data_IF_295709468339
#
_entry.id   IF_295709468339
#
_cell.length_a   1.000
_cell.length_b   1.000
_cell.length_c   1.000
_cell.angle_alpha   90.00
_cell.angle_beta   90.00
_cell.angle_gamma   90.00
#
_symmetry.space_group_name_H-M   'P 1'
#
loop_
_entity.id
_entity.type
_entity.pdbx_description
1 polymer ?
#
# COMPACT_ATOMS: atom_id res chain seq x y z
N UNK A 1 -15.67 -11.54 -2.11
CA UNK A 1 -14.18 -11.51 -2.70
C UNK A 1 -13.21 -11.97 -1.75
N UNK A 2 -13.11 -10.82 -0.61
CA UNK A 2 -11.95 -11.11 0.25
C UNK A 2 -12.21 -12.47 0.91
N UNK A 3 -13.14 -12.71 1.88
CA UNK A 3 -13.74 -14.13 2.20
C UNK A 3 -12.88 -15.51 1.12
N UNK A 4 -12.93 -14.95 -0.03
CA UNK A 4 -12.44 -15.94 -1.18
C UNK A 4 -10.56 -16.43 -1.43
N UNK A 5 -10.08 -15.20 -1.36
CA UNK A 5 -8.61 -15.02 -1.33
C UNK A 5 -8.50 -15.49 0.04
N UNK A 6 -7.59 -16.49 -0.07
CA UNK A 6 -6.33 -17.26 0.70
C UNK A 6 -5.38 -16.83 1.04
N UNK A 7 -4.88 -15.81 1.35
CA UNK A 7 -2.96 -15.46 1.92
C UNK A 7 -2.54 -16.34 2.55
N UNK A 8 -1.01 -16.55 2.31
CA UNK A 8 -0.46 -17.45 3.16
C UNK A 8 -0.54 -17.71 4.65
N UNK A 9 -0.06 -18.24 5.19
CA UNK A 9 -0.01 -18.33 7.15
C UNK A 9 0.97 -17.31 7.25
N UNK A 10 0.81 -16.62 8.18
CA UNK A 10 1.21 -15.22 8.88
C UNK A 10 1.61 -14.15 8.12
N UNK A 11 0.32 -13.63 7.07
CA UNK A 11 -0.26 -12.60 6.17
C UNK A 11 -1.78 -12.55 7.09
N UNK A 12 -1.19 -11.40 8.47
CA UNK A 12 -2.55 -10.49 8.66
C UNK A 12 -3.41 -9.45 7.94
N UNK A 13 -4.73 -9.97 8.23
CA UNK A 13 -6.26 -10.07 7.31
C UNK A 13 -6.89 -8.74 8.14
N UNK A 14 -6.07 -7.46 7.96
CA UNK A 14 -6.22 -6.23 8.70
C UNK A 14 -7.10 -5.28 7.17
N UNK A 15 -7.61 -4.23 7.67
CA UNK A 15 -8.78 -3.93 6.92
C UNK A 15 -7.71 -3.06 5.66
N UNK A 16 -6.81 -2.04 5.63
CA UNK A 16 -5.60 -1.90 4.64
C UNK A 16 -5.63 -2.78 3.78
N UNK A 17 -5.11 -4.31 3.85
CA UNK A 17 -5.01 -5.24 2.99
C UNK A 17 -6.37 -5.72 2.35
N UNK A 18 -7.92 -5.95 2.89
CA UNK A 18 -9.21 -5.56 2.46
C UNK A 18 -9.56 -4.53 1.20
N UNK A 19 -9.05 -3.66 1.71
CA UNK A 19 -9.31 -2.59 0.83
C UNK A 19 -8.25 -2.23 -0.58
N UNK A 20 -7.06 -2.60 -0.30
CA UNK A 20 -6.20 -3.11 -1.12
C UNK A 20 -6.79 -3.99 -2.20
N UNK A 21 -7.02 -5.33 -1.65
CA UNK A 21 -7.44 -5.96 -2.61
C UNK A 21 -8.71 -5.77 -3.31
N UNK A 22 -9.64 -5.38 -3.01
CA UNK A 22 -11.07 -4.76 -3.39
C UNK A 22 -10.82 -3.78 -4.55
N UNK A 23 -9.67 -2.66 -4.45
CA UNK A 23 -9.52 -1.95 -5.66
C UNK A 23 -8.55 -2.64 -6.37
N UNK A 24 -7.36 -3.15 -6.17
CA UNK A 24 -6.45 -4.15 -7.39
C UNK A 24 -7.64 -4.52 -8.11
N UNK A 25 -8.66 -5.38 -7.63
CA UNK A 25 -9.30 -6.38 -8.51
C UNK A 25 -10.62 -5.83 -8.74
N UNK A 26 -10.76 -4.81 -8.51
CA UNK A 26 -11.70 -3.76 -9.35
C UNK A 26 -11.13 -3.01 -10.39
N UNK A 27 -9.70 -2.49 -10.32
CA UNK A 27 -9.23 -1.90 -11.16
C UNK A 27 -9.34 -2.78 -12.33
N UNK A 28 -9.01 -4.14 -12.32
CA UNK A 28 -8.48 -5.33 -13.22
C UNK A 28 -9.55 -5.84 -14.15
N UNK A 29 -10.69 -5.81 -13.28
CA UNK A 29 -11.84 -6.54 -13.89
C UNK A 29 -12.87 -4.85 -14.55
N UNK A 30 -12.72 -4.39 -13.92
CA UNK A 30 -12.65 -2.74 -14.91
C UNK A 30 -12.01 -2.24 -15.95
N UNK A 31 -10.51 -2.74 -15.95
CA UNK A 31 -9.29 -2.24 -16.55
C UNK A 31 -9.34 -0.69 -16.38
N UNK A 32 -9.63 -0.09 -15.11
CA UNK A 32 -9.32 1.44 -14.37
C UNK A 32 -8.07 1.48 -13.97
N UNK A 33 -7.13 2.68 -14.62
CA UNK A 33 -5.91 2.31 -14.19
C UNK A 33 -5.99 2.76 -12.73
N UNK A 34 -4.82 1.99 -11.56
CA UNK A 34 -4.83 2.23 -10.19
C UNK A 34 -3.71 2.65 -10.10
N UNK A 35 -3.53 3.37 -8.72
CA UNK A 35 -2.27 4.01 -8.51
C UNK A 35 -2.93 4.11 -7.02
N UNK A 36 -1.94 2.77 -6.09
CA UNK A 36 -1.56 2.67 -4.29
C UNK A 36 -0.66 3.58 -3.84
N UNK A 37 -0.89 4.52 -3.14
CA UNK A 37 -0.12 5.66 -2.60
C UNK A 37 0.09 5.06 -0.70
N UNK A 38 1.25 4.35 -0.18
CA UNK A 38 1.09 4.43 1.33
C UNK A 38 2.73 3.83 1.82
N UNK A 39 3.00 3.91 3.09
CA UNK A 39 4.21 3.62 3.62
C UNK A 39 4.14 2.08 3.66
N UNK A 40 5.89 1.61 3.07
CA UNK A 40 6.11 0.24 3.84
C UNK A 40 5.35 -0.58 4.32
N UNK A 41 5.27 -1.55 3.93
CA UNK A 41 4.76 -2.63 5.59
C UNK A 41 2.91 -2.44 5.29
N UNK A 42 2.42 -1.45 4.81
CA UNK A 42 0.86 -1.74 3.91
C UNK A 42 0.17 -2.83 3.00
N UNK A 43 1.18 -3.91 2.67
CA UNK A 43 0.18 -4.86 2.26
C UNK A 43 0.25 -4.65 0.66
N UNK A 44 0.95 -3.69 -0.19
CA UNK A 44 0.35 -2.84 -1.35
C UNK A 44 0.75 -3.89 -2.64
N UNK A 45 1.77 -4.35 -2.38
CA UNK A 45 2.61 -5.50 -3.35
C UNK A 45 1.79 -6.38 -3.58
N UNK A 46 2.03 -7.29 -1.79
CA UNK A 46 1.23 -8.31 -1.42
C UNK A 46 -0.13 -8.57 -1.96
N UNK A 47 -1.20 -7.45 -1.97
CA UNK A 47 -2.11 -7.84 -2.23
C UNK A 47 -2.50 -7.68 -4.16
N UNK A 48 -1.67 -6.92 -4.61
CA UNK A 48 -1.55 -7.54 -6.48
C UNK A 48 -1.22 -8.70 -6.33
N UNK A 49 -0.48 -8.97 -5.82
CA UNK A 49 0.24 -10.66 -5.72
C UNK A 49 -0.47 -11.85 -5.51
N UNK A 50 -1.64 -11.41 -4.14
CA UNK A 50 -2.67 -12.21 -4.44
C UNK A 50 -3.53 -12.27 -4.93
N UNK A 51 -4.18 -10.90 -5.44
CA UNK A 51 -4.89 -10.63 -6.78
C UNK A 51 -4.56 -11.73 -8.29
N UNK A 52 -3.18 -11.39 -8.71
CA UNK A 52 -2.72 -11.88 -9.28
C UNK A 52 -2.50 -13.69 -9.09
N UNK A 53 -2.21 -14.48 -8.09
CA UNK A 53 -2.65 -15.86 -7.83
C UNK A 53 -3.66 -16.51 -8.11
N UNK A 54 -4.85 -15.23 -7.43
CA UNK A 54 -6.01 -15.82 -7.76
C UNK A 54 -6.76 -16.01 -8.64
N UNK A 55 -6.53 -14.95 -9.90
CA UNK A 55 -7.02 -15.14 -11.27
C UNK A 55 -6.60 -15.87 -11.96
N UNK A 56 -6.83 -16.72 -12.23
CA UNK A 56 -6.31 -17.96 -12.78
C UNK A 56 -7.32 -18.68 -13.87
N UNK A 57 -8.10 -17.78 -14.29
CA UNK A 57 -9.45 -18.32 -14.78
C UNK A 57 -10.01 -19.33 -14.51
N UNK A 58 -9.97 -20.20 -15.40
CA UNK A 58 -10.94 -21.87 -15.11
C UNK A 58 -9.97 -22.41 -14.52
N UNK A 59 -8.99 -22.68 -14.03
CA UNK A 59 -7.83 -22.69 -13.46
C UNK A 59 -7.46 -22.25 -11.93
N UNK A 60 -8.23 -21.44 -11.10
CA UNK A 60 -8.91 -20.91 -10.24
C UNK A 60 -9.04 -21.56 -9.14
N UNK A 61 -8.40 -21.99 -7.83
CA UNK A 61 -8.36 -22.47 -7.02
C UNK A 61 -9.91 -22.17 -5.90
N UNK A 62 -10.51 -20.98 -6.07
CA UNK A 62 -11.72 -20.69 -6.03
C UNK A 62 -13.24 -20.48 -7.10
N UNK A 63 -14.18 -21.30 -6.76
CA UNK A 63 -15.02 -21.19 -7.89
C UNK A 63 -15.19 -19.44 -8.50
N UNK A 64 -15.75 -18.52 -6.87
CA UNK A 64 -15.31 -17.38 -7.40
C UNK A 64 -14.59 -16.73 -8.20
N UNK A 65 -13.45 -17.16 -8.45
CA UNK A 65 -12.36 -16.47 -9.45
C UNK A 65 -12.43 -16.92 -11.03
N UNK A 66 -13.01 -18.38 -10.53
CA UNK A 66 -13.01 -19.29 -12.13
C UNK A 66 -14.43 -18.35 -13.30
N UNK A 67 -15.30 -17.38 -12.72
CA UNK A 67 -15.74 -16.79 -13.16
C UNK A 67 -14.88 -15.27 -13.83
N UNK A 68 -13.80 -15.37 -13.74
CA UNK A 68 -12.99 -14.31 -14.22
C UNK A 68 -12.05 -14.66 -14.84
N UNK A 69 -11.80 -13.62 -16.16
CA UNK A 69 -10.58 -13.82 -16.79
C UNK A 69 -9.19 -14.51 -16.04
N UNK A 70 -8.11 -15.00 -16.59
CA UNK A 70 -6.96 -14.79 -16.34
C UNK A 70 -6.28 -13.67 -16.02
N UNK A 71 -5.38 -13.80 -15.43
CA UNK A 71 -4.58 -12.19 -14.89
C UNK A 71 -3.07 -12.61 -15.63
N UNK A 72 -2.49 -11.95 -16.51
CA UNK A 72 -1.54 -12.32 -17.35
C UNK A 72 -0.48 -10.90 -16.61
N UNK A 73 0.63 -11.16 -16.61
CA UNK A 73 1.34 -9.85 -15.04
C UNK A 73 2.68 -9.54 -15.92
N UNK A 74 2.34 -8.24 -16.73
CA UNK A 74 3.81 -7.70 -16.61
C UNK A 74 4.51 -6.80 -15.46
N UNK A 75 5.81 -6.99 -15.15
CA UNK A 75 5.91 -6.44 -13.96
C UNK A 75 7.34 -5.59 -14.15
N UNK A 76 7.31 -4.44 -13.18
CA UNK A 76 8.14 -3.38 -13.23
C UNK A 76 8.25 -3.02 -12.43
N UNK A 77 9.93 -2.31 -11.40
CA UNK A 77 10.33 -2.33 -10.52
C UNK A 77 10.67 -0.92 -11.06
N UNK A 78 10.26 0.37 -11.09
CA UNK A 78 10.45 1.59 -10.52
C UNK A 78 11.92 2.04 -9.81
N UNK A 79 12.65 2.66 -10.61
CA UNK A 79 14.08 3.40 -10.43
C UNK A 79 14.27 4.57 -10.15
N UNK A 80 15.12 5.12 -9.50
CA UNK A 80 15.97 6.68 -9.94
C UNK A 80 16.68 7.04 -11.15
N UNK A 81 16.54 5.41 -12.17
CA UNK A 81 17.12 5.50 -13.51
C UNK A 81 16.60 5.00 -14.47
N UNK A 82 15.26 5.19 -13.90
CA UNK A 82 14.21 4.51 -14.93
C UNK A 82 14.13 5.86 -16.03
N UNK A 83 14.00 5.16 -17.60
CA UNK A 83 13.98 6.07 -18.84
C UNK A 83 12.65 6.64 -18.76
N UNK A 84 12.04 6.96 -19.84
CA UNK A 84 10.75 7.11 -20.50
C UNK A 84 10.63 5.84 -21.20
N UNK A 85 11.42 5.54 -22.38
CA UNK A 85 11.80 4.41 -23.07
C UNK A 85 11.34 2.66 -22.42
N UNK A 86 12.09 2.79 -20.88
CA UNK A 86 11.40 2.01 -20.33
C UNK A 86 10.43 1.45 -19.80
N UNK A 87 9.39 2.39 -19.75
CA UNK A 87 8.25 2.78 -19.41
C UNK A 87 7.34 2.20 -20.51
N UNK A 88 8.09 3.09 -21.81
CA UNK A 88 6.89 2.79 -23.12
C UNK A 88 7.49 1.39 -23.54
N UNK A 89 8.11 0.58 -23.13
CA UNK A 89 8.46 -0.51 -23.44
C UNK A 89 7.28 -1.82 -22.92
N UNK A 90 7.48 -1.01 -21.68
CA UNK A 90 6.46 -1.93 -20.90
C UNK A 90 5.40 -2.12 -21.32
N UNK A 91 4.77 -1.07 -21.60
CA UNK A 91 3.09 -1.00 -22.37
C UNK A 91 3.07 -1.40 -23.58
N UNK A 92 4.26 -1.57 -23.85
CA UNK A 92 4.82 -2.36 -25.87
C UNK A 92 4.24 -3.57 -25.32
N UNK A 93 4.98 -4.23 -24.39
CA UNK A 93 4.72 -5.21 -24.25
C UNK A 93 3.64 -6.01 -23.61
N UNK A 94 3.02 -5.56 -23.49
CA UNK A 94 1.38 -5.54 -22.60
C UNK A 94 0.39 -5.86 -23.40
N UNK A 95 0.65 -4.13 -24.64
CA UNK A 95 -0.45 -4.56 -25.33
C UNK A 95 -0.19 -5.82 -26.77
N UNK A 96 1.01 -5.93 -26.99
CA UNK A 96 1.28 -7.24 -27.84
C UNK A 96 1.29 -8.46 -27.10
N UNK A 97 1.32 -8.46 -26.10
CA UNK A 97 0.70 -9.95 -25.54
C UNK A 97 -1.10 -10.30 -25.81
N UNK A 98 -1.38 -9.57 -25.01
CA UNK A 98 -2.87 -8.96 -25.39
C UNK A 98 -3.36 -8.75 -26.95
N UNK A 99 -2.81 -8.44 -27.95
CA UNK A 99 -2.97 -8.44 -29.38
C UNK A 99 -3.05 -10.40 -29.91
N UNK A 100 -1.87 -11.26 -29.29
CA UNK A 100 -1.88 -12.43 -29.27
C UNK A 100 -3.09 -13.59 -29.04
N UNK A 101 -3.39 -13.06 -27.90
CA UNK A 101 -4.75 -13.78 -27.04
C UNK A 101 -5.52 -13.49 -27.43
N UNK A 102 -5.89 -11.88 -28.13
CA UNK A 102 -7.04 -11.53 -29.13
C UNK A 102 -7.17 -12.66 -30.34
N UNK A 103 -6.03 -12.00 -31.21
CA UNK A 103 -5.96 -12.67 -31.99
C UNK A 103 -6.32 -15.17 -32.17
N UNK A 104 -5.61 -15.45 -30.92
CA UNK A 104 -5.89 -16.80 -30.43
C UNK A 104 -7.40 -17.21 -30.52
N UNK A 105 -8.36 -16.04 -29.53
CA UNK A 105 -9.60 -16.30 -29.39
C UNK A 105 -10.18 -16.06 -30.36
N UNK A 106 -9.90 -15.02 -31.64
CA UNK A 106 -10.83 -15.09 -33.01
C UNK A 106 -10.52 -16.29 -33.64
N UNK A 107 -9.32 -17.03 -33.69
CA UNK A 107 -9.42 -17.83 -34.39
C UNK A 107 -10.04 -19.79 -34.23
N UNK A 108 -10.39 -19.52 -32.70
CA UNK A 108 -10.67 -20.60 -32.08
C UNK A 108 -12.16 -20.40 -32.03
N UNK A 109 -12.68 -19.25 -31.85
CA UNK A 109 -14.56 -18.90 -32.79
C UNK A 109 -15.11 -19.63 -33.82
N UNK A 110 -14.01 -19.96 -34.46
CA UNK A 110 -14.35 -20.25 -36.25
C UNK A 110 -14.93 -21.51 -36.00
N UNK A 111 -14.18 -22.46 -35.46
CA UNK A 111 -14.31 -23.76 -34.55
C UNK A 111 -15.10 -24.23 -33.83
N UNK A 112 -16.12 -24.76 -34.39
CA UNK A 112 -17.27 -25.34 -33.46
C UNK A 112 -17.78 -24.49 -31.72
N UNK A 113 -18.85 -23.47 -31.81
CA UNK A 113 -19.40 -22.76 -30.88
C UNK A 113 -19.60 -23.81 -29.71
N UNK A 114 -18.55 -24.50 -28.79
CA UNK A 114 -18.65 -25.09 -27.10
C UNK A 114 -19.04 -24.58 -26.65
N UNK A 115 -20.46 -23.96 -26.31
CA UNK A 115 -20.48 -22.66 -25.21
C UNK A 115 -19.79 -22.20 -24.19
N UNK A 116 -18.34 -22.65 -23.81
CA UNK A 116 -17.31 -22.32 -23.13
C UNK A 116 -16.11 -20.92 -24.05
N UNK A 117 -17.07 -19.99 -24.25
CA UNK A 117 -16.23 -18.56 -24.90
C UNK A 117 -14.97 -18.72 -23.90
N UNK A 118 -13.76 -19.07 -23.97
CA UNK A 118 -12.75 -18.79 -23.20
C UNK A 118 -12.20 -17.40 -23.57
N UNK A 119 -12.17 -16.66 -22.43
CA UNK A 119 -12.69 -15.57 -21.54
C UNK A 119 -10.79 -15.29 -22.19
N UNK A 120 -10.75 -14.12 -22.74
CA UNK A 120 -9.39 -13.19 -23.16
C UNK A 120 -8.98 -12.96 -21.83
N UNK A 121 -7.82 -13.28 -21.46
CA UNK A 121 -6.85 -13.21 -20.16
C UNK A 121 -6.63 -11.55 -20.44
N UNK A 122 -6.32 -11.25 -19.26
CA UNK A 122 -6.06 -9.69 -18.62
C UNK A 122 -4.99 -9.66 -18.50
N UNK A 123 -4.04 -8.46 -19.66
CA UNK A 123 -2.62 -8.31 -19.42
C UNK A 123 -2.52 -7.07 -18.20
N UNK A 124 -2.38 -7.47 -17.24
CA UNK A 124 -1.87 -6.60 -15.50
C UNK A 124 -0.54 -5.88 -15.89
N UNK A 125 -0.60 -4.29 -16.17
CA UNK A 125 1.36 -3.79 -15.89
C UNK A 125 0.74 -3.35 -13.88
N UNK A 126 1.72 -4.22 -13.67
CA UNK A 126 2.00 -3.69 -12.61
C UNK A 126 3.32 -3.24 -12.30
N UNK A 127 3.40 -2.12 -12.04
CA UNK A 127 4.70 -1.18 -11.83
C UNK A 127 5.07 -0.70 -10.11
N UNK A 128 5.90 -1.39 -10.02
CA UNK A 128 6.29 -1.40 -8.18
C UNK A 128 7.33 0.15 -8.24
N UNK A 129 7.22 0.78 -7.01
CA UNK A 129 7.91 1.74 -6.54
C UNK A 129 7.51 2.74 -7.27
N UNK A 130 7.16 3.32 -8.19
CA UNK A 130 6.57 4.05 -9.00
C UNK A 130 6.97 5.70 -8.24
N UNK A 131 6.88 6.13 -7.08
CA UNK A 131 7.72 7.22 -6.47
C UNK A 131 9.00 7.22 -6.58
N UNK A 132 10.01 5.79 -6.87
CA UNK A 132 11.27 6.15 -7.21
C UNK A 132 11.32 6.35 -8.58
N UNK A 133 10.71 6.49 -9.42
CA UNK A 133 10.78 6.44 -10.67
C UNK A 133 10.41 7.98 -10.95
N UNK A 134 9.27 8.77 -10.30
CA UNK A 134 9.24 9.92 -10.26
C UNK A 134 10.64 10.86 -9.62
N UNK A 135 11.38 10.18 -9.03
CA UNK A 135 12.81 10.94 -8.41
C UNK A 135 13.57 10.98 -10.01
N UNK A 136 13.50 10.24 -11.16
CA UNK A 136 14.38 10.10 -11.76
C UNK A 136 14.58 11.73 -12.76
N UNK A 137 15.93 11.62 -13.64
CA UNK A 137 15.73 13.17 -14.15
C UNK A 137 15.19 13.20 -15.16
N UNK A 138 15.37 12.20 -15.77
CA UNK A 138 14.66 11.99 -16.82
C UNK A 138 12.91 12.20 -17.11
N UNK A 139 11.89 11.79 -15.96
CA UNK A 139 10.87 12.36 -15.92
C UNK A 139 10.06 11.18 -16.70
N UNK A 140 10.32 10.21 -16.45
CA UNK A 140 9.72 8.84 -17.01
C UNK A 140 8.14 8.68 -16.79
N UNK A 141 7.76 9.28 -16.14
CA UNK A 141 5.92 9.12 -15.74
C UNK A 141 5.57 9.88 -16.44
N UNK A 142 5.71 10.78 -17.64
CA UNK A 142 5.13 11.44 -18.40
C UNK A 142 4.38 10.64 -19.16
N UNK A 143 4.97 9.19 -19.17
CA UNK A 143 4.77 8.69 -20.69
C UNK A 143 2.85 8.10 -19.85
N UNK A 144 2.70 8.61 -18.71
CA UNK A 144 1.81 7.59 -17.99
C UNK A 144 0.47 8.42 -18.76
N UNK A 145 0.72 9.96 -19.08
CA UNK A 145 -0.48 10.55 -19.63
C UNK A 145 -1.04 10.27 -20.38
N UNK A 146 -0.02 9.75 -21.25
CA UNK A 146 -1.04 9.42 -22.84
C UNK A 146 -1.38 8.29 -22.78
N UNK A 147 -0.46 7.48 -22.00
CA UNK A 147 -0.88 5.49 -21.82
C UNK A 147 -1.84 5.57 -21.16
N UNK A 148 -2.17 5.80 -19.95
CA UNK A 148 -3.60 5.71 -18.59
C UNK A 148 -4.88 6.67 -19.64
N UNK A 149 -4.49 8.00 -20.48
CA UNK A 149 -6.13 8.47 -20.94
C UNK A 149 -6.78 7.46 -21.39
N UNK A 150 -8.17 7.41 -20.51
CA UNK A 150 -9.33 6.57 -21.40
C UNK A 150 -10.12 7.46 -22.46
N UNK A 151 -9.48 6.19 -23.82
CA UNK A 151 -10.60 6.47 -24.95
C UNK A 151 -11.78 6.24 -25.05
N UNK A 152 -12.38 5.45 -23.78
CA UNK A 152 -14.03 4.85 -24.20
C UNK A 152 -13.94 3.42 -24.24
N UNK A 153 -12.67 2.70 -25.09
CA UNK A 153 -12.30 0.98 -25.03
C UNK A 153 -11.92 0.23 -23.92
N UNK A 154 -12.22 -0.47 -24.04
CA UNK A 154 -11.43 -1.36 -23.40
C UNK A 154 -10.12 -1.59 -24.31
N UNK A 155 -8.69 -1.68 -23.54
CA UNK A 155 -7.83 -2.03 -24.04
C UNK A 155 -6.88 -3.76 -23.68
N UNK A 156 -7.99 -3.95 -23.08
CA UNK A 156 -7.26 -5.60 -22.58
C UNK A 156 -6.42 -5.29 -21.77
N UNK A 157 -5.63 -3.80 -21.33
CA UNK A 157 -4.39 -3.72 -20.52
C UNK A 157 -5.24 -3.25 -19.08
N UNK A 158 -4.72 -3.44 -17.75
CA UNK A 158 -4.82 -3.15 -16.82
C UNK A 158 -3.53 -2.21 -16.16
N UNK A 159 -3.88 -1.53 -15.78
CA UNK A 159 -2.12 -0.64 -15.14
C UNK A 159 -2.87 -0.29 -13.54
N UNK A 160 -1.57 -1.08 -12.79
CA UNK A 160 -1.81 -0.98 -11.60
C UNK A 160 -0.01 -0.44 -10.92
N UNK A 161 -0.31 1.06 -10.42
CA UNK A 161 0.83 1.67 -9.85
C UNK A 161 0.81 1.26 -8.18
N UNK A 162 1.76 1.58 -7.99
CA UNK A 162 2.42 1.31 -6.27
C UNK A 162 3.26 2.17 -6.00
N UNK A 163 2.99 3.19 -5.20
CA UNK A 163 4.06 4.11 -4.25
C UNK A 163 4.29 4.22 -2.97
N UNK A 164 5.28 4.17 -2.57
CA UNK A 164 5.57 4.20 -1.09
C UNK A 164 5.69 6.25 -0.83
N UNK A 165 5.46 6.41 -1.93
CA UNK A 165 5.42 7.99 -1.72
C UNK A 165 4.53 8.99 -2.25
N UNK A 166 3.46 10.14 -2.09
CA UNK A 166 2.89 11.02 -2.64
C UNK A 166 3.59 11.42 -4.40
N UNK A 167 2.56 11.19 -5.22
CA UNK A 167 3.11 11.50 -6.58
C UNK A 167 2.00 12.70 -6.84
N UNK A 168 3.23 13.61 -7.62
CA UNK A 168 2.46 14.46 -8.51
C UNK A 168 0.76 14.50 -8.63
N UNK A 169 -0.16 15.36 -8.50
CA UNK A 169 -0.97 15.53 -8.68
C UNK A 169 -1.68 15.05 -10.41
N UNK A 170 -0.71 16.03 -10.96
CA UNK A 170 -1.00 15.92 -12.32
C UNK A 170 -0.62 14.72 -12.99
N UNK A 171 0.06 13.48 -12.43
CA UNK A 171 -0.28 12.41 -12.79
C UNK A 171 -0.96 11.55 -12.00
N UNK A 172 -1.33 11.53 -10.88
CA UNK A 172 -2.89 10.97 -10.75
C UNK A 172 -3.54 11.12 -11.08
N UNK A 173 -4.21 12.36 -11.62
CA UNK A 173 -5.94 12.59 -12.14
C UNK A 173 -5.98 11.35 -13.45
N UNK A 174 -5.21 10.94 -13.79
CA UNK A 174 -5.74 9.82 -15.17
C UNK A 174 -5.78 8.17 -14.54
N UNK A 175 -5.52 8.36 -13.21
CA UNK A 175 -6.09 7.21 -12.63
C UNK A 175 -6.63 7.46 -11.04
N UNK A 176 -7.49 6.14 -11.16
CA UNK A 176 -7.86 5.79 -9.86
C UNK A 176 -6.83 5.98 -8.59
N UNK A 177 -6.70 6.65 -7.56
CA UNK A 177 -5.86 7.00 -6.62
C UNK A 177 -6.30 6.72 -4.88
N UNK A 178 -5.57 5.85 -4.56
CA UNK A 178 -5.60 5.24 -2.92
C UNK A 178 -4.93 5.26 -2.30
N UNK A 179 -4.89 6.45 -1.40
CA UNK A 179 -3.60 6.60 -0.21
C UNK A 179 -4.33 5.66 0.86
N UNK A 180 -3.20 4.83 1.33
CA UNK A 180 -3.34 3.60 2.28
C UNK A 180 -3.20 4.31 3.36
N UNK A 181 -4.10 4.55 4.79
CA UNK A 181 -3.36 5.27 5.88
C UNK A 181 -2.23 3.71 6.91
N UNK A 182 -1.43 5.02 7.01
CA UNK A 182 -0.87 4.01 7.97
C UNK A 182 -1.70 3.65 9.40
N UNK A 183 -1.34 2.40 9.20
CA UNK A 183 -1.85 1.01 10.51
C UNK A 183 -1.58 1.42 11.87
N UNK A 184 0.16 1.53 11.78
CA UNK A 184 0.73 1.94 12.69
C UNK A 184 0.33 3.12 14.17
N UNK A 185 -0.58 4.01 13.50
CA UNK A 185 -0.99 5.28 14.15
C UNK A 185 -2.52 4.85 15.14
N UNK A 186 -2.77 3.00 15.20
CA UNK A 186 -3.82 2.95 15.40
C UNK A 186 -3.89 2.19 16.62
N UNK A 187 -3.64 1.67 17.38
CA UNK A 187 -3.33 0.43 18.42
C UNK A 187 -4.34 -0.60 18.46
N UNK A 188 -5.18 -0.66 18.37
CA UNK A 188 -6.43 -1.43 17.94
C UNK A 188 -6.67 -1.97 16.04
N UNK A 189 -6.09 -1.29 15.48
CA UNK A 189 -5.44 -1.80 14.01
C UNK A 189 -4.03 -2.60 14.29
N UNK A 190 -3.19 -2.25 14.76
CA UNK A 190 -2.48 -3.29 15.31
C UNK A 190 -2.40 -4.25 15.89
N UNK A 191 -3.69 -4.45 17.25
CA UNK A 191 -4.13 -5.88 17.87
C UNK A 191 -4.73 -6.39 16.58
N UNK A 192 -6.02 -5.90 16.03
CA UNK A 192 -6.44 -6.91 15.01
C UNK A 192 -5.20 -7.49 14.00
N UNK A 193 -4.38 -6.79 13.82
CA UNK A 193 -3.11 -7.36 12.80
C UNK A 193 -2.62 -8.83 13.52
N UNK A 194 -2.66 -8.19 14.72
CA UNK A 194 -1.26 -9.73 15.62
C UNK A 194 -2.58 -10.68 15.43
N UNK A 195 -3.45 -10.53 16.29
CA UNK A 195 -4.80 -11.59 16.01
C UNK A 195 -4.99 -12.07 14.59
N UNK A 196 -4.64 -11.87 13.91
CA UNK A 196 -5.15 -11.99 12.59
C UNK A 196 -4.10 -13.01 11.93
N UNK A 197 -2.76 -12.29 12.49
CA UNK A 197 -1.25 -13.41 11.95
C UNK A 197 -1.54 -14.61 13.10
N UNK A 198 -1.76 -14.64 13.95
CA UNK A 198 -1.68 -15.64 15.15
C UNK A 198 -2.47 -16.56 14.39
N UNK A 199 -3.86 -16.38 14.65
CA UNK A 199 -4.78 -17.20 13.40
C UNK A 199 -4.73 -18.10 12.96
N UNK A 200 -3.95 -17.46 11.45
CA UNK A 200 -3.16 -17.89 10.74
C UNK A 200 -2.14 -18.67 10.71
N UNK A 201 -1.33 -18.94 12.04
CA UNK A 201 -0.65 -19.71 12.21
C UNK A 201 -0.90 -20.75 13.14
N UNK A 202 -1.41 -20.07 14.10
CA UNK A 202 -1.56 -21.35 15.39
C UNK A 202 -2.98 -22.19 15.52
N UNK A 203 -3.30 -23.38 15.33
CA UNK A 203 -4.67 -23.59 15.75
C UNK A 203 -4.73 -23.62 16.78
N UNK A 204 -6.06 -23.65 16.80
CA UNK A 204 -6.83 -23.36 17.52
C UNK A 204 -7.17 -24.05 19.31
N UNK A 205 -6.40 -24.63 19.74
CA UNK A 205 -5.54 -25.16 20.90
C UNK A 205 -4.81 -24.25 21.59
N UNK A 206 -4.08 -23.15 20.89
CA UNK A 206 -3.08 -22.21 20.96
C UNK A 206 -3.58 -20.81 21.73
N UNK A 207 -4.69 -20.79 20.80
CA UNK A 207 -5.66 -19.55 21.06
C UNK A 207 -5.87 -18.85 22.02
N UNK A 208 -5.84 -19.51 23.56
CA UNK A 208 -5.98 -19.10 24.91
C UNK A 208 -5.23 -17.88 25.46
N UNK A 209 -4.04 -17.68 24.35
CA UNK A 209 -2.65 -16.56 24.46
C UNK A 209 -2.93 -14.92 23.78
N UNK A 210 -4.22 -14.79 24.14
CA UNK A 210 -4.36 -13.38 23.14
C UNK A 210 -3.71 -12.14 24.17
N UNK A 211 -3.60 -12.67 25.33
CA UNK A 211 -2.91 -11.79 26.01
C UNK A 211 -1.19 -11.15 25.62
N UNK A 212 -0.69 -12.37 25.20
CA UNK A 212 0.74 -11.95 24.88
C UNK A 212 0.62 -11.17 23.64
N UNK A 213 0.07 -11.51 22.79
CA UNK A 213 -0.11 -10.27 21.75
C UNK A 213 -0.64 -9.28 21.38
N UNK A 214 -1.54 -8.95 22.23
CA UNK A 214 -2.39 -7.89 22.94
C UNK A 214 -0.98 -7.10 23.39
N UNK A 215 -0.22 -7.47 24.46
CA UNK A 215 1.19 -7.11 24.98
C UNK A 215 1.88 -6.46 24.09
N UNK A 216 2.31 -7.50 23.17
CA UNK A 216 3.56 -7.00 22.06
C UNK A 216 3.01 -6.09 21.10
N UNK A 217 1.57 -6.38 20.68
CA UNK A 217 0.98 -5.43 19.87
C UNK A 217 0.74 -3.92 20.35
N UNK A 218 0.25 -3.98 22.26
CA UNK A 218 0.62 -2.45 23.06
C UNK A 218 2.37 -2.16 22.73
N UNK A 219 3.15 -2.81 23.54
CA UNK A 219 4.64 -2.88 23.61
C UNK A 219 5.08 -2.06 22.13
N UNK A 220 4.37 -2.50 20.82
CA UNK A 220 5.21 -1.83 19.41
C UNK A 220 4.55 -0.61 19.34
N UNK A 221 3.42 -0.46 19.86
CA UNK A 221 2.61 1.01 19.35
C UNK A 221 3.06 2.32 20.69
N UNK A 222 4.03 1.63 21.90
CA UNK A 222 4.23 2.42 22.36
C UNK A 222 6.36 2.92 22.34
N UNK A 223 6.33 1.92 21.93
CA UNK A 223 7.88 1.94 21.07
C UNK A 223 7.64 2.88 20.08
N UNK A 224 6.79 3.07 19.15
CA UNK A 224 6.91 3.47 18.28
C UNK A 224 6.41 5.04 18.65
N UNK A 225 5.57 5.22 19.86
CA UNK A 225 5.49 6.78 20.27
C UNK A 225 6.76 7.49 20.76
N UNK A 226 6.99 6.66 21.38
CA UNK A 226 8.80 6.67 22.27
C UNK A 226 10.03 7.18 21.34
N UNK A 227 9.93 6.44 19.61
CA UNK A 227 10.76 6.75 18.80
C UNK A 227 10.74 8.20 17.77
N UNK A 228 9.20 8.65 18.26
CA UNK A 228 8.88 10.06 17.53
C UNK A 228 9.36 10.90 18.30
N UNK A 229 8.72 10.68 19.70
CA UNK A 229 9.28 11.60 20.66
C UNK A 229 10.43 11.91 20.77
N UNK A 230 11.49 11.17 20.55
CA UNK A 230 12.92 11.13 20.53
C UNK A 230 13.25 11.76 19.36
N UNK A 231 12.81 11.28 17.94
CA UNK A 231 13.03 12.33 16.87
C UNK A 231 12.38 13.75 17.14
N UNK A 232 11.31 14.50 17.63
CA UNK A 232 10.75 15.28 18.33
C UNK A 232 11.86 16.27 19.39
N UNK A 233 12.57 15.57 19.98
CA UNK A 233 13.67 15.94 20.58
C UNK A 233 15.15 16.20 20.27
N UNK A 234 14.95 15.63 19.09
CA UNK A 234 16.48 15.80 18.63
C UNK A 234 16.41 16.57 17.71
N UNK A 235 15.08 17.10 16.78
CA UNK A 235 14.58 18.42 16.19
C UNK A 235 14.40 19.61 16.86
N UNK A 236 14.72 19.33 18.25
CA UNK A 236 14.08 20.51 19.42
C UNK A 236 15.87 20.89 19.88
N UNK A 237 16.78 19.72 19.78
CA UNK A 237 17.82 20.38 20.30
C UNK A 237 18.97 20.93 18.94
N UNK A 238 18.72 20.26 17.86
CA UNK A 238 19.45 21.04 16.31
C UNK A 238 19.45 22.50 16.54
N UNK A 239 17.59 22.69 16.72
CA UNK A 239 17.30 24.27 16.71
C UNK A 239 17.83 25.07 17.62
N UNK A 240 17.85 24.40 18.99
CA UNK A 240 18.84 25.25 20.19
C UNK A 240 19.98 25.30 20.15
N UNK A 241 20.93 24.07 19.47
CA UNK A 241 22.10 24.36 19.44
C UNK A 241 22.53 25.69 18.02
N UNK A 242 21.70 25.43 17.22
CA UNK A 242 21.86 26.75 15.69
C UNK A 242 21.32 27.88 16.07
N UNK A 243 21.04 28.15 17.16
CA UNK A 243 20.38 29.09 17.87
C UNK A 243 21.32 29.72 19.41
N UNK A 244 22.04 28.72 19.75
CA UNK A 244 22.96 29.32 20.69
C UNK A 244 23.45 30.71 20.68
N UNK A 245 24.27 30.53 18.99
CA UNK A 245 24.78 31.85 18.82
C UNK A 245 23.88 33.69 18.91
N UNK A 246 22.77 33.13 18.56
CA UNK A 246 21.68 34.29 18.64
C UNK A 246 21.32 35.08 19.73
N UNK A 247 21.68 36.33 19.80
CA UNK A 247 21.84 37.14 21.07
C UNK A 247 20.78 37.06 21.50
N UNK A 248 20.47 37.68 23.03
CA UNK A 248 19.21 37.68 24.03
C UNK A 248 17.86 38.72 23.66
N UNK A 249 18.50 39.43 22.68
CA UNK A 249 16.96 39.69 21.92
C UNK A 249 16.03 38.71 20.50
N UNK A 250 17.03 38.09 20.28
CA UNK A 250 16.14 36.98 19.49
C UNK A 250 15.50 35.67 20.29
N UNK A 251 15.94 35.59 21.45
CA UNK A 251 15.29 34.82 22.46
C UNK A 251 13.58 34.67 22.83
N UNK A 252 13.07 36.60 22.57
CA UNK A 252 11.63 36.39 23.00
C UNK A 252 11.09 36.20 21.77
N UNK A 253 12.18 36.14 20.62
CA UNK A 253 11.24 36.11 18.88
C UNK A 253 10.80 34.47 19.17
N UNK A 254 11.99 33.37 19.14
CA UNK A 254 11.85 32.13 19.76
C UNK A 254 10.91 31.58 20.05
N UNK A 255 10.74 32.44 21.43
CA UNK A 255 9.35 32.33 22.51
C UNK A 255 8.13 32.25 22.14
N UNK A 256 7.93 33.20 20.73
CA UNK A 256 7.04 33.31 20.10
C UNK A 256 6.41 33.27 18.90
N UNK A 257 7.23 31.87 18.46
CA UNK A 257 7.43 30.73 17.43
C UNK A 257 6.25 29.82 17.66
N UNK A 258 5.03 30.37 16.98
CA UNK A 258 3.91 28.94 17.20
C UNK A 258 4.21 27.88 17.00
N UNK A 259 5.40 27.45 16.13
CA UNK A 259 6.16 25.38 15.95
C UNK A 259 6.79 25.68 17.40
N UNK A 260 7.15 26.39 18.05
CA UNK A 260 7.91 26.07 18.93
C UNK A 260 6.94 26.01 20.29
N UNK A 261 6.09 26.44 20.57
CA UNK A 261 5.17 26.45 21.43
C UNK A 261 4.53 25.42 20.76
N UNK A 262 3.85 24.79 19.94
CA UNK A 262 3.42 23.37 20.07
C UNK A 262 3.97 22.21 20.14
N UNK A 263 5.02 22.21 19.94
CA UNK A 263 5.80 21.26 20.25
C UNK A 263 6.07 21.22 21.57
N UNK A 264 6.20 22.12 22.29
CA UNK A 264 6.21 22.58 23.96
C UNK A 264 5.18 22.13 24.51
N UNK A 265 4.59 22.18 24.26
CA UNK A 265 2.54 21.84 24.36
C UNK A 265 2.25 20.38 24.35
N UNK A 266 3.12 20.07 23.03
CA UNK A 266 2.68 18.38 22.91
C UNK A 266 3.55 17.67 23.80
N UNK A 267 4.95 17.80 24.25
CA UNK A 267 5.61 17.62 25.12
C UNK A 267 5.20 17.25 27.05
N UNK A 268 4.87 18.13 26.85
CA UNK A 268 4.20 18.54 28.18
C UNK A 268 2.71 17.03 28.66
N UNK A 269 2.41 17.32 27.59
CA UNK A 269 1.14 16.67 27.06
C UNK A 269 1.65 15.08 27.52
N UNK A 270 2.32 14.78 26.63
CA UNK A 270 3.37 13.55 26.49
C UNK A 270 3.53 12.67 27.82
N UNK A 271 4.30 13.79 28.63
CA UNK A 271 4.68 13.75 30.27
C UNK A 271 3.63 13.52 31.05
N UNK A 272 2.97 14.07 30.93
CA UNK A 272 1.55 13.63 31.78
C UNK A 272 0.49 12.49 31.58
N UNK A 273 0.60 11.90 30.58
CA UNK A 273 0.14 10.90 29.64
C UNK A 273 1.10 9.81 30.46
N UNK A 274 2.47 9.64 30.28
CA UNK A 274 3.40 8.85 30.59
C UNK A 274 3.03 8.76 32.33
N UNK A 275 3.17 9.58 33.10
CA UNK A 275 2.61 9.56 34.46
C UNK A 275 1.85 8.79 35.29
N UNK A 276 0.45 9.64 34.18
CA UNK A 276 -1.01 9.24 34.42
C UNK A 276 -0.71 7.36 34.52
N UNK A 277 -0.15 7.37 33.66
CA UNK A 277 -0.53 5.81 33.41
C UNK A 277 0.51 4.57 34.12
N UNK A 278 1.59 5.16 34.69
CA UNK A 278 2.29 4.57 36.03
C UNK A 278 1.26 4.66 36.99
N UNK A 279 0.82 5.53 37.31
CA UNK A 279 -0.10 5.29 38.56
C UNK A 279 -1.21 3.91 38.83
N UNK A 280 -1.88 4.00 37.45
CA UNK A 280 -3.05 3.27 37.53
C UNK A 280 -2.06 1.53 36.92
N UNK A 281 -1.07 1.18 36.74
CA UNK A 281 -0.44 0.32 36.30
C UNK A 281 0.48 -0.30 37.86
N UNK A 282 0.86 0.22 39.11
CA UNK A 282 0.75 -0.09 40.08
C UNK A 282 -0.19 -0.27 41.11
N UNK A 283 -1.40 0.22 40.36
CA UNK A 283 -3.13 0.02 41.31
C UNK A 283 -3.45 -1.26 40.88
N UNK A 284 -3.22 -2.22 39.67
CA UNK A 284 -4.02 -3.49 39.55
C UNK A 284 -2.76 -4.33 39.72
N UNK A 285 -2.06 -4.36 40.14
CA UNK A 285 -0.75 -5.49 40.23
C UNK A 285 -0.98 -5.94 41.78
N UNK A 286 -1.86 -5.30 42.68
CA UNK A 286 -2.21 -5.50 44.38
C UNK A 286 -3.30 -6.51 44.53
#
# INVERSE_FOLDING_TARGET
MFAQVKPDKGIGKNQSLKENLFLIFLGVVTEIPLIIVGKPGTGKSLSAQLIYNSMRGEYSKNSFFQNYPKIDQTYFQGSKNTNPEDVEELFKKSEELYSVYKKDNDKSSNVIKDSNDKQVPICMILFDELGLAEQSKTKPLKVLHSKLEYDGKKKGTCFIGISNYSLDAAKVNRALSLSVPNLEDKLDQLKKTADSIVESIFSDEIYNNNLIFNILARAYYEYKHWLNFIKELTVLKQYSDDHKNIGKKDFKEIKRDEKFIKLLKKDRKIKTEFHGNRDNISKKTL
#
